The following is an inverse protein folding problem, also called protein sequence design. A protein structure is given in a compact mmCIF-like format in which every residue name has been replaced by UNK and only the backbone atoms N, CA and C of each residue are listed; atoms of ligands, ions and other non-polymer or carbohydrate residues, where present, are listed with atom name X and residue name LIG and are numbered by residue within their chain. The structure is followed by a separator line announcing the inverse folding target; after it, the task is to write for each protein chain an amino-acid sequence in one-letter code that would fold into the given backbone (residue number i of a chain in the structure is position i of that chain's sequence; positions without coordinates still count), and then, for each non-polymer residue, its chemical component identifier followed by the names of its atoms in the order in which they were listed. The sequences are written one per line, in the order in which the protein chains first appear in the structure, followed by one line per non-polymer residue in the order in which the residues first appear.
data_IF_426426003180
#
_entry.id   IF_426426003180
#
_cell.length_a   1.000
_cell.length_b   1.000
_cell.length_c   1.000
_cell.angle_alpha   90.00
_cell.angle_beta   90.00
_cell.angle_gamma   90.00
#
_symmetry.space_group_name_H-M   'P 1'
#
loop_
_entity.id
_entity.type
_entity.pdbx_description
1 polymer ?
#
# COMPACT_ATOMS: atom_id res chain seq x y z
N UNK A 1 14.38 11.55 3.79
CA UNK A 1 13.29 10.42 3.38
C UNK A 1 12.28 11.65 2.55
N UNK A 2 11.96 10.21 1.68
CA UNK A 2 10.84 11.04 0.94
C UNK A 2 9.81 10.63 1.33
N UNK A 3 8.51 11.86 1.31
CA UNK A 3 6.89 11.98 2.06
C UNK A 3 6.27 11.86 0.86
N UNK A 4 4.68 11.17 0.54
CA UNK A 4 3.71 11.05 -0.37
C UNK A 4 2.82 12.04 0.51
N UNK A 5 2.77 13.46 0.29
CA UNK A 5 1.67 14.03 1.20
C UNK A 5 0.00 14.29 0.48
N UNK A 6 -0.50 13.00 0.51
CA UNK A 6 -2.13 12.91 0.12
C UNK A 6 -3.21 14.38 0.85
N UNK A 7 -2.70 15.52 1.66
CA UNK A 7 -3.68 15.99 1.89
C UNK A 7 -3.79 17.01 0.63
N UNK A 8 -2.57 17.38 0.03
CA UNK A 8 -3.26 18.47 -1.09
C UNK A 8 -3.43 17.56 -2.21
N UNK A 9 -3.67 16.41 -2.29
CA UNK A 9 -4.44 15.07 -3.37
C UNK A 9 -5.70 15.42 -3.79
N UNK A 10 -5.92 15.94 -4.67
CA UNK A 10 -7.38 15.28 -4.76
C UNK A 10 -8.49 13.99 -4.37
N UNK A 11 -9.91 13.81 -4.11
CA UNK A 11 -10.29 12.92 -4.36
C UNK A 11 -10.13 11.89 -5.36
N UNK A 12 -10.19 12.13 -6.39
CA UNK A 12 -9.64 11.50 -7.39
C UNK A 12 -8.21 10.82 -7.66
N UNK A 13 -7.19 11.46 -7.12
CA UNK A 13 -6.45 11.40 -6.97
C UNK A 13 -6.04 10.10 -6.10
N UNK A 14 -6.46 10.62 -4.81
CA UNK A 14 -6.53 9.42 -3.71
C UNK A 14 -7.09 7.95 -4.13
N UNK A 15 -8.36 8.12 -4.50
CA UNK A 15 -9.12 6.67 -5.23
C UNK A 15 -8.38 6.30 -6.42
N UNK A 16 -7.75 6.48 -7.13
CA UNK A 16 -6.58 6.09 -8.14
C UNK A 16 -5.65 5.52 -7.16
N UNK A 17 -5.13 5.61 -6.19
CA UNK A 17 -3.50 5.60 -5.88
C UNK A 17 -4.34 4.39 -5.21
N UNK A 18 -5.37 4.20 -4.24
CA UNK A 18 -5.90 3.18 -3.11
C UNK A 18 -6.25 1.74 -4.70
N UNK A 19 -7.33 2.57 -5.71
CA UNK A 19 -6.88 1.32 -6.72
C UNK A 19 -5.99 0.44 -6.99
N UNK A 20 -5.04 1.14 -7.45
CA UNK A 20 -3.43 0.60 -8.10
C UNK A 20 -3.57 -0.09 -6.72
N UNK A 21 -3.20 0.31 -5.31
CA UNK A 21 -2.59 -0.45 -4.35
C UNK A 21 -3.25 -1.59 -4.08
N UNK A 22 -4.53 -1.82 -4.38
CA UNK A 22 -5.76 -2.90 -4.02
C UNK A 22 -5.14 -3.89 -5.14
N UNK A 23 -5.63 -3.32 -6.16
CA UNK A 23 -5.21 -4.09 -7.68
C UNK A 23 -4.00 -5.12 -7.54
N UNK A 24 -2.62 -4.43 -7.45
CA UNK A 24 -1.45 -5.10 -7.22
C UNK A 24 -0.93 -6.08 -5.92
N UNK A 25 -2.09 -5.76 -4.99
CA UNK A 25 -2.13 -6.54 -3.65
C UNK A 25 -2.55 -8.00 -4.18
N UNK A 26 -4.07 -7.83 -4.30
CA UNK A 26 -4.85 -8.98 -5.04
C UNK A 26 -4.01 -9.73 -6.03
N UNK A 27 -3.23 -9.23 -6.98
CA UNK A 27 -3.08 -9.40 -8.10
C UNK A 27 -1.37 -10.80 -7.46
N UNK A 28 -0.83 -9.95 -6.58
CA UNK A 28 0.44 -10.67 -5.86
C UNK A 28 -0.34 -11.75 -5.29
N UNK A 29 -1.38 -11.85 -4.62
CA UNK A 29 -2.38 -12.81 -3.88
C UNK A 29 -2.40 -14.08 -4.43
N UNK A 30 -3.28 -13.62 -5.67
CA UNK A 30 -3.69 -14.64 -6.58
C UNK A 30 -2.60 -15.59 -7.49
N UNK A 31 -1.56 -14.41 -7.49
CA UNK A 31 -0.26 -15.51 -8.35
C UNK A 31 0.69 -16.57 -7.07
N UNK A 32 -0.15 -16.26 -5.76
CA UNK A 32 1.18 -16.60 -4.40
C UNK A 32 2.24 -16.48 -4.26
N UNK A 33 2.57 -15.28 -4.96
CA UNK A 33 3.58 -14.18 -5.08
C UNK A 33 3.76 -13.97 -3.40
N UNK A 34 3.22 -13.81 -2.54
CA UNK A 34 3.59 -13.85 -1.32
C UNK A 34 3.44 -15.15 0.08
N UNK A 35 4.56 -14.79 0.78
CA UNK A 35 4.41 -15.97 1.91
C UNK A 35 3.20 -15.76 2.67
N UNK A 36 2.68 -14.12 3.00
CA UNK A 36 1.98 -13.81 4.24
C UNK A 36 0.60 -13.61 3.56
N UNK A 37 -0.62 -13.60 2.48
CA UNK A 37 -1.40 -12.81 2.03
C UNK A 37 -2.35 -12.29 2.81
N UNK A 38 -2.43 -12.71 3.90
CA UNK A 38 -3.72 -11.59 5.41
C UNK A 38 -2.46 -10.31 5.91
N UNK A 39 -1.67 -10.80 5.96
CA UNK A 39 -0.59 -9.61 6.02
C UNK A 39 -0.74 -8.41 5.62
N UNK A 40 -0.30 -9.16 4.15
CA UNK A 40 -0.18 -7.91 2.90
C UNK A 40 -1.41 -7.07 2.71
N UNK A 41 -2.42 -7.80 3.06
CA UNK A 41 -4.35 -7.47 2.50
C UNK A 41 -4.26 -6.48 3.90
N UNK A 42 -3.84 -6.13 5.09
CA UNK A 42 -3.94 -6.11 6.29
C UNK A 42 -2.86 -4.73 6.15
N UNK A 43 -1.88 -4.76 5.57
CA UNK A 43 -0.96 -3.45 5.45
C UNK A 43 -1.14 -2.77 4.32
N UNK A 44 -1.86 -3.14 3.34
CA UNK A 44 -2.45 -2.13 2.10
C UNK A 44 -3.81 -1.82 2.74
N UNK A 45 -4.72 -2.51 3.33
CA UNK A 45 -5.99 -1.66 3.85
C UNK A 45 -5.51 -0.54 4.78
N UNK A 46 -4.70 -0.57 5.58
CA UNK A 46 -4.09 0.68 6.24
C UNK A 46 -3.56 1.76 5.71
N UNK A 47 -2.98 1.22 4.55
CA UNK A 47 -2.19 2.72 4.00
C UNK A 47 -3.38 3.06 2.89
N UNK A 48 -4.10 2.39 2.89
CA UNK A 48 -5.66 2.97 1.51
C UNK A 48 -6.42 3.61 2.43
N UNK A 49 -6.75 3.35 3.91
CA UNK A 49 -7.19 4.30 4.52
C UNK A 49 -6.56 5.51 5.15
N UNK A 50 -5.08 5.53 5.14
CA UNK A 50 -4.20 6.94 5.14
C UNK A 50 -4.29 7.73 3.85
N UNK A 51 -4.14 6.87 3.10
CA UNK A 51 -4.40 7.97 1.22
C UNK A 51 -5.72 8.85 1.65
N UNK A 52 -6.89 7.84 1.66
CA UNK A 52 -8.02 8.05 1.78
C UNK A 52 -8.35 9.16 2.44
N UNK A 53 -7.82 9.19 4.06
CA UNK A 53 -8.15 10.62 4.86
C UNK A 53 -6.95 11.42 4.40
N UNK A 54 -6.21 11.45 3.01
CA UNK A 54 -5.24 12.62 3.35
C UNK A 54 -3.92 12.57 3.67
N UNK A 55 -3.87 11.37 4.91
CA UNK A 55 -2.23 11.69 5.76
C UNK A 55 -1.08 11.53 4.92
N UNK A 56 -0.25 11.98 5.39
CA UNK A 56 0.95 12.12 5.17
C UNK A 56 1.41 10.41 4.98
N UNK A 57 2.09 9.81 3.69
CA UNK A 57 2.53 8.58 4.06
C UNK A 57 4.36 8.43 3.69
N UNK A 58 4.88 8.29 5.08
CA UNK A 58 6.25 8.03 4.69
C UNK A 58 6.82 7.11 4.02
N UNK A 59 8.36 7.30 3.52
CA UNK A 59 9.27 6.66 3.15
C UNK A 59 9.14 4.88 3.68
N UNK A 60 9.11 4.75 5.49
CA UNK A 60 9.07 3.55 6.03
C UNK A 60 7.64 3.24 5.88
N UNK A 61 6.56 3.17 5.49
CA UNK A 61 5.30 2.47 5.06
C UNK A 61 5.72 2.14 3.45
N UNK A 62 6.06 2.51 2.79
CA UNK A 62 6.21 2.09 1.84
C UNK A 62 7.47 1.18 1.33
N UNK A 63 8.54 1.58 2.72
CA UNK A 63 9.94 -0.20 2.60
C UNK A 63 8.97 -1.29 3.50
N UNK A 64 7.71 -1.09 3.85
CA UNK A 64 7.07 -2.48 4.72
C UNK A 64 6.33 -3.18 3.67
N UNK A 65 5.41 -1.91 2.68
CA UNK A 65 4.96 -2.81 1.71
C UNK A 65 5.73 -3.55 1.02
N UNK A 66 6.84 -2.90 0.31
CA UNK A 66 8.32 -3.65 -0.06
C UNK A 66 8.80 -4.92 -0.06
N UNK A 67 9.09 -4.80 1.60
CA UNK A 67 9.26 -6.13 1.88
C UNK A 67 8.31 -7.21 2.20
N UNK A 68 6.68 -6.70 2.27
CA UNK A 68 6.35 -7.92 1.91
C UNK A 68 5.82 -8.52 0.31
N UNK A 69 6.30 -7.64 -0.49
CA UNK A 69 6.04 -7.71 -2.36
C UNK A 69 7.43 -8.48 -2.23
N UNK A 70 8.80 -8.33 -1.70
CA UNK A 70 10.16 -9.04 -1.79
C UNK A 70 10.18 -10.64 -1.35
N UNK A 71 9.42 -11.41 -1.27
CA UNK A 71 9.43 -12.24 -0.24
C UNK A 71 10.66 -12.22 0.64
N UNK A 72 10.81 -11.11 1.35
CA UNK A 72 11.92 -11.41 1.88
C UNK A 72 11.60 -11.40 3.60
N UNK A 73 12.41 -12.63 4.28
CA UNK A 73 11.97 -12.86 5.62
C UNK A 73 11.79 -11.77 6.37
N UNK A 74 11.31 -11.86 7.58
CA UNK A 74 10.37 -10.57 8.50
C UNK A 74 11.58 -10.90 9.58
#
# INVERSE_FOLDING_TARGET
MSKADYSIASQEERDNVIRILQRNANQLIEQKQVQNAENLRSEVDRLCGRVRNGDVVTGKDFEKLVRLFKKQPI
#
